data_IF_795508716813
#
_entry.id   IF_795508716813
#
_cell.length_a   1.000
_cell.length_b   1.000
_cell.length_c   1.000
_cell.angle_alpha   90.00
_cell.angle_beta   90.00
_cell.angle_gamma   90.00
#
_symmetry.space_group_name_H-M   'P 1'
#
loop_
_entity.id
_entity.type
_entity.pdbx_description
1 polymer ?
#
# COMPACT_ATOMS: atom_id res chain seq x y z
N UNK A 1 -22.42 -18.91 31.22
CA UNK A 1 -21.74 -16.87 31.01
C UNK A 1 -21.78 -16.66 29.60
N UNK A 2 -22.84 -15.61 29.30
CA UNK A 2 -22.42 -15.31 27.84
C UNK A 2 -20.88 -14.73 27.10
N UNK A 3 -20.44 -14.96 26.65
CA UNK A 3 -19.19 -14.53 26.19
C UNK A 3 -19.60 -13.13 25.49
N UNK A 4 -19.03 -12.29 25.93
CA UNK A 4 -19.29 -10.49 25.62
C UNK A 4 -19.19 -10.47 24.05
N UNK A 5 -20.08 -10.94 22.88
CA UNK A 5 -19.53 -10.43 21.84
C UNK A 5 -18.88 -9.08 21.48
N UNK A 6 -17.57 -9.02 20.83
CA UNK A 6 -16.68 -7.47 20.63
C UNK A 6 -17.79 -7.45 19.99
N UNK A 7 -17.70 -5.73 19.69
CA UNK A 7 -18.57 -5.11 19.27
C UNK A 7 -18.28 -5.20 17.57
N UNK A 8 -19.43 -5.23 16.43
CA UNK A 8 -18.79 -5.48 15.08
C UNK A 8 -17.98 -4.11 14.65
N UNK A 9 -16.66 -4.68 14.02
CA UNK A 9 -15.80 -3.93 13.58
C UNK A 9 -16.64 -3.13 12.52
N UNK A 10 -16.14 -1.86 12.68
CA UNK A 10 -16.94 -0.64 11.18
C UNK A 10 -16.61 -1.27 9.99
N UNK A 11 -16.98 -1.13 8.97
CA UNK A 11 -17.06 -1.68 7.57
C UNK A 11 -15.72 -0.65 7.17
N UNK A 12 -14.91 -0.81 6.10
CA UNK A 12 -13.86 -0.48 5.42
C UNK A 12 -14.46 0.38 4.52
N UNK A 13 -14.54 1.75 5.01
CA UNK A 13 -14.60 2.82 3.70
C UNK A 13 -13.96 3.13 2.57
N UNK A 14 -14.64 2.61 1.57
CA UNK A 14 -13.83 2.47 -0.05
C UNK A 14 -14.07 3.50 -0.96
N UNK A 15 -13.57 4.14 -1.45
CA UNK A 15 -13.66 5.73 -2.69
C UNK A 15 -13.31 4.53 -3.76
N UNK A 16 -13.85 4.39 -5.00
CA UNK A 16 -13.64 4.17 -6.04
C UNK A 16 -13.11 5.10 -7.17
N UNK A 17 -12.31 4.93 -7.85
CA UNK A 17 -11.55 6.07 -8.82
C UNK A 17 -11.31 5.54 -10.28
N UNK A 18 -11.66 5.77 -11.03
CA UNK A 18 -11.21 5.25 -12.27
C UNK A 18 -12.41 5.99 -13.56
N UNK A 19 -11.66 6.45 -14.72
CA UNK A 19 -12.72 7.40 -15.59
C UNK A 19 -13.68 6.54 -15.87
N UNK A 20 -13.60 5.05 -16.38
CA UNK A 20 -14.14 4.06 -17.06
C UNK A 20 -15.09 3.76 -16.35
N UNK A 21 -16.99 4.72 -16.09
CA UNK A 21 -18.14 4.06 -15.43
C UNK A 21 -18.51 3.13 -15.68
N UNK A 22 -18.14 1.91 -16.22
CA UNK A 22 -18.44 0.81 -16.30
C UNK A 22 -17.49 -0.07 -15.71
N UNK A 23 -16.11 0.44 -15.45
CA UNK A 23 -15.43 0.25 -14.36
C UNK A 23 -15.79 0.32 -12.84
N UNK A 24 -15.96 1.69 -13.02
CA UNK A 24 -16.37 2.24 -11.46
C UNK A 24 -17.78 1.19 -11.32
N UNK A 25 -18.49 1.22 -11.53
CA UNK A 25 -19.46 0.26 -11.35
C UNK A 25 -19.47 -0.97 -11.20
N UNK A 26 -18.92 -2.07 -12.16
CA UNK A 26 -18.39 -3.59 -11.61
C UNK A 26 -18.12 -3.50 -10.42
N UNK A 27 -17.13 -2.95 -9.84
CA UNK A 27 -15.84 -3.00 -8.66
C UNK A 27 -16.62 -2.21 -7.80
N UNK A 28 -17.74 -1.02 -7.86
CA UNK A 28 -18.32 -0.41 -6.82
C UNK A 28 -19.55 -1.91 -6.16
N UNK A 29 -20.44 -2.40 -7.16
CA UNK A 29 -21.13 -3.81 -6.81
C UNK A 29 -20.16 -5.00 -6.34
N UNK A 30 -19.23 -5.38 -6.97
CA UNK A 30 -18.06 -6.04 -6.09
C UNK A 30 -17.88 -5.83 -4.62
N UNK A 31 -17.54 -4.79 -4.21
CA UNK A 31 -17.29 -4.44 -3.13
C UNK A 31 -18.13 -4.44 -2.18
N UNK A 32 -19.42 -3.54 -2.54
CA UNK A 32 -20.61 -3.62 -1.68
C UNK A 32 -22.00 -4.43 -1.59
N UNK A 33 -21.51 -6.04 -2.26
CA UNK A 33 -21.63 -7.24 -2.01
C UNK A 33 -20.91 -7.36 -0.59
N UNK A 34 -19.67 -7.33 -0.05
CA UNK A 34 -18.89 -7.87 0.89
C UNK A 34 -19.83 -7.31 2.24
N UNK A 35 -19.77 -7.60 3.66
CA UNK A 35 -20.70 -7.48 4.82
C UNK A 35 -19.58 -6.47 5.18
N UNK A 36 -18.56 -6.47 5.57
CA UNK A 36 -17.54 -5.83 5.76
C UNK A 36 -16.84 -4.42 5.18
N UNK A 37 -17.24 -3.94 3.94
CA UNK A 37 -17.05 -2.99 2.94
C UNK A 37 -18.36 -2.46 2.90
N UNK A 38 -17.86 -1.01 2.92
CA UNK A 38 -18.62 -0.05 2.30
C UNK A 38 -18.36 1.45 1.50
N UNK A 39 -18.88 1.09 0.20
CA UNK A 39 -18.30 1.88 -1.10
C UNK A 39 -19.14 3.19 -0.49
N UNK A 40 -18.30 4.09 -0.13
CA UNK A 40 -18.85 5.22 0.15
C UNK A 40 -18.84 6.79 -0.29
N UNK A 41 -18.36 5.99 -2.08
CA UNK A 41 -18.35 7.13 -3.20
C UNK A 41 -17.70 6.69 -4.28
N UNK A 42 -17.65 7.22 -5.91
CA UNK A 42 -16.78 7.38 -6.78
C UNK A 42 -16.21 8.24 -7.27
N UNK A 43 -15.42 8.37 -8.22
CA UNK A 43 -14.56 9.74 -9.14
C UNK A 43 -14.48 9.02 -10.34
N UNK A 44 -14.57 9.89 -11.41
CA UNK A 44 -14.24 9.91 -12.24
C UNK A 44 -12.44 10.35 -12.69
N UNK A 45 -12.20 11.21 -12.24
CA UNK A 45 -10.71 11.85 -12.41
C UNK A 45 -9.85 12.08 -10.96
N UNK A 46 -8.83 12.21 -11.16
CA UNK A 46 -7.68 12.78 -10.20
C UNK A 46 -8.11 13.93 -9.31
N UNK A 47 -8.68 14.83 -10.10
CA UNK A 47 -9.42 16.22 -8.98
C UNK A 47 -10.65 15.77 -8.69
N UNK A 48 -11.58 15.23 -8.92
CA UNK A 48 -12.69 14.91 -8.41
C UNK A 48 -12.22 13.93 -7.58
N UNK A 49 -11.12 12.68 -7.13
CA UNK A 49 -10.83 11.87 -6.36
C UNK A 49 -10.16 12.91 -5.13
N UNK A 50 -9.60 13.63 -4.99
CA UNK A 50 -8.76 14.55 -4.17
C UNK A 50 -9.91 15.46 -3.07
N UNK A 51 -10.90 16.00 -4.30
CA UNK A 51 -12.21 16.46 -3.31
C UNK A 51 -12.99 15.37 -2.79
N UNK A 52 -13.83 14.47 -3.58
CA UNK A 52 -14.11 13.10 -2.48
C UNK A 52 -13.14 12.54 -1.41
N UNK A 53 -11.97 12.44 -1.35
CA UNK A 53 -11.42 11.95 -0.53
C UNK A 53 -11.41 13.15 0.60
N UNK A 54 -11.55 14.08 0.78
CA UNK A 54 -11.23 15.31 1.72
C UNK A 54 -12.81 15.23 2.58
N UNK A 55 -14.19 15.14 1.73
CA UNK A 55 -15.26 15.00 2.06
C UNK A 55 -15.75 13.89 2.70
N UNK A 56 -15.28 12.71 2.29
CA UNK A 56 -15.96 11.29 2.22
C UNK A 56 -15.15 10.51 3.57
N UNK A 57 -13.94 10.90 3.59
CA UNK A 57 -12.79 10.14 4.71
C UNK A 57 -12.92 8.92 4.16
N UNK A 58 -12.66 8.52 3.14
CA UNK A 58 -12.29 7.05 3.24
C UNK A 58 -11.20 6.55 4.09
N UNK A 59 -11.18 4.99 4.35
CA UNK A 59 -10.26 4.41 4.73
C UNK A 59 -8.79 3.94 3.70
N UNK A 60 -9.35 3.42 2.46
CA UNK A 60 -9.09 2.86 1.04
C UNK A 60 -9.63 3.57 0.04
N UNK A 61 -8.30 4.31 -1.28
CA UNK A 61 -8.90 4.47 -2.47
C UNK A 61 -8.33 3.34 -3.01
N UNK A 62 -9.45 3.32 -4.36
CA UNK A 62 -9.00 2.15 -4.87
C UNK A 62 -8.49 3.10 -6.23
N UNK A 63 -7.99 3.18 -6.61
CA UNK A 63 -6.88 4.48 -7.40
C UNK A 63 -6.41 3.88 -9.11
N UNK A 64 -7.27 4.85 -9.79
CA UNK A 64 -6.76 3.74 -11.46
C UNK A 64 -5.31 4.89 -11.70
N UNK A 65 -4.75 4.44 -12.49
CA UNK A 65 -3.50 4.91 -12.96
C UNK A 65 -3.30 6.36 -13.70
N UNK A 66 -4.16 5.54 -14.77
CA UNK A 66 -4.01 6.74 -15.87
C UNK A 66 -5.80 7.17 -15.53
N UNK A 67 -6.08 8.63 -15.81
CA UNK A 67 -7.03 9.16 -15.32
C UNK A 67 -6.75 10.65 -16.73
N UNK A 68 -7.76 11.56 -17.49
CA UNK A 68 -7.95 12.38 -17.65
C UNK A 68 -7.76 13.45 -16.49
N UNK A 69 -7.52 14.96 -17.04
CA UNK A 69 -7.52 16.31 -15.78
C UNK A 69 -6.48 15.54 -15.23
N UNK A 70 -6.42 14.95 -14.15
CA UNK A 70 -5.41 14.57 -13.07
C UNK A 70 -5.12 12.82 -12.92
N UNK A 71 -4.30 12.56 -13.29
CA UNK A 71 -3.27 11.13 -13.18
C UNK A 71 -3.86 10.62 -11.75
N UNK A 72 -3.58 9.19 -11.77
CA UNK A 72 -4.01 8.71 -10.40
C UNK A 72 -2.48 9.12 -9.26
N UNK A 73 -1.36 9.28 -10.09
CA UNK A 73 0.02 9.32 -9.49
C UNK A 73 -0.38 10.80 -8.68
N UNK A 74 -0.37 11.83 -9.20
CA UNK A 74 -0.21 13.05 -9.38
C UNK A 74 -1.88 12.70 -7.90
N UNK A 75 -2.79 12.82 -7.94
CA UNK A 75 -4.01 12.45 -7.28
C UNK A 75 -3.25 11.66 -5.97
N UNK A 76 -3.12 10.70 -5.42
CA UNK A 76 -2.32 10.26 -4.70
C UNK A 76 -1.40 11.01 -3.81
N UNK A 77 -0.51 11.94 -4.47
CA UNK A 77 0.51 12.72 -3.77
C UNK A 77 -0.35 13.63 -3.07
N UNK A 78 -1.65 14.51 -3.97
CA UNK A 78 -2.57 15.21 -3.23
C UNK A 78 -3.11 14.80 -2.15
N UNK A 79 -4.15 13.74 -2.20
CA UNK A 79 -4.83 12.94 -1.41
C UNK A 79 -3.87 12.78 0.03
N UNK A 80 -2.43 12.41 -0.32
CA UNK A 80 -1.53 11.59 1.26
C UNK A 80 -0.52 13.03 1.39
N UNK A 81 -0.91 14.41 1.28
CA UNK A 81 0.07 15.26 1.93
C UNK A 81 -0.95 16.56 2.33
N UNK A 82 -2.33 16.48 1.85
CA UNK A 82 -3.52 16.87 2.83
C UNK A 82 -3.51 17.35 4.07
N UNK A 83 -3.13 18.45 4.93
CA UNK A 83 -2.79 18.35 5.92
C UNK A 83 -4.43 18.16 6.66
N UNK A 84 -4.32 17.76 7.63
CA UNK A 84 -5.42 17.67 8.57
C UNK A 84 -6.62 16.55 8.21
N UNK A 85 -6.42 15.67 7.54
CA UNK A 85 -7.22 14.59 7.09
C UNK A 85 -6.50 13.11 7.59
N UNK A 86 -7.30 12.52 7.70
CA UNK A 86 -6.46 11.26 8.16
C UNK A 86 -6.50 10.34 6.76
N UNK A 87 -5.08 9.82 6.36
CA UNK A 87 -4.32 10.06 4.92
C UNK A 87 -5.14 8.25 4.59
N UNK A 88 -5.78 8.30 3.21
CA UNK A 88 -6.28 6.82 3.42
C UNK A 88 -5.30 6.12 3.05
N UNK A 89 -4.99 4.58 2.89
CA UNK A 89 -4.51 3.70 2.31
C UNK A 89 -5.04 3.61 0.36
N UNK A 90 -3.91 3.59 -0.04
CA UNK A 90 -4.11 3.98 -1.50
C UNK A 90 -3.59 2.65 -2.04
N UNK A 91 -4.68 2.06 -3.15
CA UNK A 91 -4.35 0.87 -3.89
C UNK A 91 -4.16 0.89 -5.42
N UNK A 92 -3.36 1.14 -6.28
CA UNK A 92 -3.32 1.34 -7.32
C UNK A 92 -3.81 0.19 -8.59
N UNK A 93 -4.60 0.87 -9.39
CA UNK A 93 -4.94 -0.60 -10.59
C UNK A 93 -4.66 -0.20 -11.66
N UNK A 94 -4.01 -0.94 -12.57
CA UNK A 94 -3.43 -0.79 -14.10
C UNK A 94 -3.72 -1.71 -15.20
N UNK A 95 -3.44 -1.19 -16.52
CA UNK A 95 -3.64 -2.50 -17.27
C UNK A 95 -2.05 -2.70 -17.00
N UNK A 96 -1.75 -3.87 -18.20
CA UNK A 96 -0.59 -4.33 -18.53
C UNK A 96 0.98 -3.83 -18.30
N UNK A 97 1.12 -2.21 -18.64
CA UNK A 97 1.66 -1.62 -18.89
C UNK A 97 3.02 -1.18 -17.28
N UNK A 98 3.15 -2.72 -16.66
CA UNK A 98 3.62 -2.17 -15.73
C UNK A 98 4.60 -1.57 -15.33
N UNK A 99 6.19 -1.70 -16.03
CA UNK A 99 7.45 -1.35 -15.91
C UNK A 99 7.59 -0.06 -15.28
N UNK A 100 7.00 0.69 -15.57
CA UNK A 100 7.41 2.18 -15.55
C UNK A 100 6.56 3.14 -14.46
N UNK A 101 5.17 2.49 -13.85
CA UNK A 101 4.75 3.06 -12.80
C UNK A 101 4.85 2.56 -11.40
N UNK A 102 4.87 1.32 -11.43
CA UNK A 102 5.18 0.55 -9.91
C UNK A 102 6.34 1.33 -9.06
N UNK A 103 6.93 1.57 -9.10
CA UNK A 103 8.40 2.60 -8.51
C UNK A 103 7.47 3.95 -8.26
N UNK A 104 6.97 4.56 -8.96
CA UNK A 104 6.35 6.03 -8.74
C UNK A 104 4.82 6.27 -8.22
N UNK A 105 4.17 4.72 -8.25
CA UNK A 105 2.79 4.63 -7.49
C UNK A 105 3.52 4.42 -6.25
N UNK A 106 4.25 3.66 -5.83
CA UNK A 106 4.96 3.51 -4.34
C UNK A 106 5.34 4.38 -3.46
N UNK A 107 6.07 5.54 -4.50
CA UNK A 107 6.84 6.70 -3.91
C UNK A 107 5.98 7.68 -3.94
N UNK A 108 4.94 7.72 -4.75
CA UNK A 108 3.54 8.47 -4.45
C UNK A 108 3.08 8.27 -2.88
N UNK A 109 3.15 7.19 -2.46
CA UNK A 109 2.89 6.84 -1.30
C UNK A 109 1.84 5.44 -1.53
N UNK A 110 1.22 4.90 -2.54
CA UNK A 110 0.42 3.90 -2.57
C UNK A 110 0.40 2.35 -1.84
N UNK A 111 -0.26 2.15 -1.19
CA UNK A 111 0.19 0.79 0.11
C UNK A 111 -0.31 -0.20 -0.82
N UNK A 112 -0.81 -0.62 -2.54
CA UNK A 112 -0.94 -1.72 -2.54
C UNK A 112 -0.62 -1.51 -4.53
N UNK A 113 -0.72 -2.17 -5.17
CA UNK A 113 -0.57 -2.53 -6.65
C UNK A 113 -1.28 -3.82 -7.22
N UNK A 114 -2.18 -3.57 -8.23
CA UNK A 114 -3.04 -4.51 -8.69
C UNK A 114 -3.30 -4.02 -10.19
N UNK A 115 -3.57 -5.57 -10.76
CA UNK A 115 -3.52 -5.33 -12.33
C UNK A 115 -5.38 -5.09 -12.74
N UNK A 116 -5.61 -4.74 -13.42
CA UNK A 116 -7.19 -4.52 -13.92
C UNK A 116 -7.77 -5.99 -14.04
N UNK A 117 -7.22 -6.72 -14.46
CA UNK A 117 -7.76 -8.13 -15.18
C UNK A 117 -7.35 -9.05 -13.60
N UNK A 118 -6.66 -8.81 -12.84
CA UNK A 118 -6.65 -9.60 -11.28
C UNK A 118 -8.12 -10.15 -10.86
N UNK A 119 -8.29 -11.45 -10.91
CA UNK A 119 -9.35 -11.90 -10.15
C UNK A 119 -10.48 -10.85 -9.10
N UNK A 120 -11.69 -10.84 -9.29
CA UNK A 120 -12.12 -10.29 -8.09
C UNK A 120 -12.26 -10.18 -7.08
N UNK A 121 -11.79 -11.30 -6.55
CA UNK A 121 -11.24 -11.68 -4.68
C UNK A 121 -9.86 -11.56 -4.27
N UNK A 122 -9.08 -10.89 -5.50
CA UNK A 122 -7.87 -10.76 -4.65
C UNK A 122 -8.11 -8.90 -4.86
N UNK A 123 -9.04 -8.12 -5.83
CA UNK A 123 -9.12 -6.88 -5.49
C UNK A 123 -9.86 -6.75 -3.72
N UNK A 124 -10.93 -7.58 -3.38
CA UNK A 124 -11.84 -7.77 -2.16
C UNK A 124 -10.40 -7.72 -0.78
N UNK A 125 -9.36 -8.44 -1.17
CA UNK A 125 -8.31 -9.45 -0.15
C UNK A 125 -7.49 -8.21 -0.03
N UNK A 126 -7.41 -7.23 -1.29
CA UNK A 126 -6.10 -6.15 -1.21
C UNK A 126 -6.87 -5.06 -0.63
N UNK A 127 -8.00 -4.84 -0.40
CA UNK A 127 -8.77 -3.52 0.09
C UNK A 127 -8.46 -3.97 1.66
N UNK A 128 -9.10 -5.11 2.13
CA UNK A 128 -8.97 -6.02 3.37
C UNK A 128 -7.20 -5.77 4.31
N UNK A 129 -6.42 -6.15 2.93
CA UNK A 129 -5.07 -5.96 3.42
C UNK A 129 -4.76 -4.73 4.00
N UNK A 130 -4.58 -3.81 2.98
CA UNK A 130 -4.19 -2.77 3.10
C UNK A 130 -4.90 -1.44 3.98
N UNK A 131 -6.43 -1.98 4.50
CA UNK A 131 -6.97 -1.60 5.65
C UNK A 131 -6.54 -2.16 6.84
N UNK A 132 -5.73 -2.97 7.01
CA UNK A 132 -5.45 -3.36 7.97
C UNK A 132 -3.85 -2.73 8.63
N UNK A 133 -3.47 -2.06 7.40
CA UNK A 133 -2.04 -1.42 7.71
C UNK A 133 -0.85 -2.34 6.74
N UNK A 134 -1.56 -3.63 6.33
CA UNK A 134 -0.35 -4.38 5.53
C UNK A 134 -0.28 -3.81 4.11
N UNK A 135 0.63 -3.98 3.38
CA UNK A 135 0.83 -3.69 2.06
C UNK A 135 0.61 -4.83 1.01
N UNK A 136 0.13 -5.00 -0.15
CA UNK A 136 -0.55 -5.94 -0.93
C UNK A 136 0.47 -5.63 -2.19
N UNK A 137 1.45 -6.53 -2.51
CA UNK A 137 1.68 -6.30 -4.38
C UNK A 137 1.99 -7.64 -4.65
N UNK A 138 1.18 -7.72 -5.55
CA UNK A 138 1.63 -9.08 -6.51
C UNK A 138 2.68 -9.53 -6.77
N UNK A 139 2.83 -10.99 -7.01
CA UNK A 139 4.30 -11.44 -7.38
C UNK A 139 4.97 -10.56 -8.60
N UNK A 140 4.08 -10.36 -9.46
CA UNK A 140 4.08 -9.73 -11.08
C UNK A 140 5.17 -8.33 -10.23
N UNK A 141 4.72 -7.65 -9.74
CA UNK A 141 4.67 -5.92 -9.61
C UNK A 141 5.91 -6.13 -8.33
N UNK A 142 5.89 -7.33 -7.76
CA UNK A 142 7.59 -7.09 -6.83
C UNK A 142 8.51 -7.25 -7.42
N UNK A 143 8.54 -8.48 -8.60
CA UNK A 143 9.50 -8.59 -9.64
C UNK A 143 9.78 -7.12 -10.39
N UNK A 144 8.75 -6.25 -10.69
CA UNK A 144 9.03 -5.35 -11.63
C UNK A 144 9.89 -4.40 -10.70
N UNK A 145 9.09 -4.35 -9.54
CA UNK A 145 10.32 -3.21 -8.39
C UNK A 145 11.23 -3.74 -8.46
N UNK A 146 11.65 -4.97 -7.96
CA UNK A 146 13.25 -5.20 -7.94
C UNK A 146 13.66 -5.03 -9.00
N UNK A 147 13.13 -5.09 -10.61
CA UNK A 147 13.71 -5.05 -11.44
C UNK A 147 14.22 -3.58 -11.62
N UNK A 148 13.68 -2.68 -11.47
CA UNK A 148 13.74 -1.33 -11.41
C UNK A 148 14.58 -0.65 -10.97
N UNK A 149 14.34 -1.34 -9.50
CA UNK A 149 15.54 -1.23 -8.45
C UNK A 149 17.34 -1.20 -9.06
N UNK A 150 17.46 -2.12 -9.72
CA UNK A 150 18.64 -3.11 -10.56
C UNK A 150 19.19 -2.05 -11.37
N UNK A 151 17.90 -1.39 -12.41
CA UNK A 151 18.24 -0.64 -13.52
C UNK A 151 18.83 0.91 -12.92
N UNK A 152 18.92 1.24 -11.61
CA UNK A 152 18.98 2.84 -11.47
C UNK A 152 20.36 2.78 -11.02
N UNK A 153 21.61 3.04 -11.36
CA UNK A 153 22.57 3.37 -11.32
C UNK A 153 23.04 3.58 -9.50
N UNK A 154 23.62 3.21 -9.35
CA UNK A 154 24.32 3.00 -7.35
C UNK A 154 24.24 4.77 -7.35
N UNK A 155 24.15 5.55 -7.11
CA UNK A 155 23.97 6.95 -7.02
C UNK A 155 24.58 6.63 -5.26
N UNK A 156 25.95 6.72 -4.59
CA UNK A 156 26.64 6.17 -3.77
C UNK A 156 25.45 7.77 -2.43
N UNK A 157 24.19 6.84 -2.26
CA UNK A 157 23.46 7.72 -1.69
C UNK A 157 23.91 7.62 0.31
N UNK A 158 23.73 8.72 0.92
CA UNK A 158 24.20 8.66 2.24
C UNK A 158 23.12 7.78 2.94
N UNK A 159 23.10 7.06 4.27
CA UNK A 159 22.26 6.35 4.69
C UNK A 159 21.60 7.25 5.03
N UNK A 160 19.92 7.70 5.18
CA UNK A 160 19.44 8.48 5.81
C UNK A 160 19.85 8.41 7.23
N UNK A 161 19.69 9.36 8.00
CA UNK A 161 19.99 9.42 9.46
C UNK A 161 19.23 8.67 10.11
N UNK A 162 17.87 8.86 9.53
CA UNK A 162 17.14 7.88 10.38
C UNK A 162 17.16 6.73 10.14
N UNK A 163 17.43 5.82 9.14
CA UNK A 163 18.11 4.41 8.90
C UNK A 163 18.95 4.08 10.76
N UNK A 164 19.78 5.03 11.22
CA UNK A 164 20.50 4.98 12.79
C UNK A 164 19.18 4.98 13.68
N UNK A 165 18.19 5.40 14.10
CA UNK A 165 17.61 5.05 15.23
C UNK A 165 17.34 3.47 15.47
N UNK A 166 16.99 2.95 14.10
CA UNK A 166 16.67 1.31 14.26
C UNK A 166 17.78 0.71 14.90
N UNK A 167 17.25 0.19 15.94
CA UNK A 167 18.21 -1.43 16.35
C UNK A 167 18.47 -2.56 15.20
N UNK A 168 19.86 -3.01 15.73
CA UNK A 168 20.33 -4.32 14.78
C UNK A 168 18.62 -5.02 14.73
N UNK A 169 17.90 -5.36 15.74
CA UNK A 169 16.63 -6.04 15.79
C UNK A 169 16.00 -5.68 14.53
N UNK A 170 15.60 -4.45 14.17
CA UNK A 170 14.71 -3.91 13.30
C UNK A 170 15.23 -3.52 12.09
N UNK A 171 16.41 -3.28 11.84
CA UNK A 171 17.08 -3.77 11.00
C UNK A 171 17.13 -5.06 10.00
N UNK A 172 17.57 -5.93 10.61
CA UNK A 172 17.23 -7.51 9.97
C UNK A 172 15.76 -7.40 10.08
N UNK A 173 14.81 -6.78 10.46
CA UNK A 173 13.33 -7.16 10.16
C UNK A 173 12.92 -6.82 9.18
N UNK A 174 13.92 -4.91 8.56
CA UNK A 174 12.89 -4.59 7.85
C UNK A 174 14.03 -5.04 6.45
N UNK A 175 14.86 -5.83 6.65
CA UNK A 175 15.74 -6.24 5.63
C UNK A 175 14.69 -7.57 4.89
N UNK A 176 14.44 -8.37 5.98
CA UNK A 176 13.62 -9.57 5.64
C UNK A 176 12.12 -8.75 4.88
N UNK A 177 11.89 -7.95 5.24
CA UNK A 177 10.42 -7.11 4.64
C UNK A 177 10.71 -6.49 3.38
N UNK A 178 12.07 -5.93 3.32
CA UNK A 178 12.62 -6.05 1.57
C UNK A 178 12.67 -6.98 0.83
N UNK A 179 12.53 -8.24 1.34
CA UNK A 179 13.18 -9.66 0.33
C UNK A 179 11.88 -9.46 0.22
N UNK A 180 10.79 -9.13 0.85
CA UNK A 180 9.20 -9.74 0.72
C UNK A 180 8.61 -10.78 1.73
N UNK A 181 9.28 -11.41 3.03
CA UNK A 181 8.95 -12.10 3.59
C UNK A 181 7.52 -11.97 4.26
N UNK A 182 6.62 -12.44 4.75
CA UNK A 182 5.15 -12.47 5.56
C UNK A 182 6.04 -11.93 6.96
N UNK A 183 5.24 -11.81 7.85
CA UNK A 183 5.19 -12.16 9.44
C UNK A 183 5.48 -13.18 10.07
N UNK A 184 4.99 -14.19 9.11
CA UNK A 184 5.47 -15.48 9.81
C UNK A 184 6.84 -16.20 9.46
N UNK A 185 6.81 -15.60 8.18
CA UNK A 185 8.20 -15.99 7.46
C UNK A 185 9.50 -15.10 7.97
N UNK A 186 9.36 -14.38 8.66
CA UNK A 186 10.17 -13.33 9.51
C UNK A 186 10.14 -14.20 10.99
N UNK A 187 9.37 -14.40 11.39
CA UNK A 187 9.03 -15.04 12.53
C UNK A 187 9.76 -16.47 13.05
N UNK A 188 9.42 -17.07 11.57
CA UNK A 188 10.37 -18.05 11.83
C UNK A 188 11.75 -18.14 11.37
N UNK A 189 12.59 -17.09 10.51
CA UNK A 189 13.75 -17.16 10.04
C UNK A 189 14.52 -16.21 11.42
N UNK A 190 13.38 -15.74 12.14
CA UNK A 190 14.20 -15.16 13.64
C UNK A 190 14.32 -15.56 14.78
N UNK A 191 13.53 -16.70 14.70
CA UNK A 191 13.14 -17.95 15.86
C UNK A 191 12.49 -17.02 16.77
N UNK A 192 11.28 -16.06 16.29
CA UNK A 192 10.56 -14.89 17.17
C UNK A 192 8.87 -15.51 17.28
N UNK A 193 8.39 -15.07 17.69
CA UNK A 193 6.64 -15.06 18.11
C UNK A 193 6.39 -14.21 16.72
N UNK A 194 5.08 -14.16 15.92
CA UNK A 194 4.74 -13.41 15.02
C UNK A 194 4.16 -12.17 15.69
N UNK A 195 3.77 -12.24 16.63
CA UNK A 195 3.28 -10.88 17.59
C UNK A 195 4.45 -9.92 17.97
N UNK A 196 5.66 -10.93 18.28
CA UNK A 196 6.54 -9.92 18.40
C UNK A 196 7.19 -9.60 16.79
N UNK A 197 7.20 -10.16 15.74
CA UNK A 197 7.89 -9.81 14.21
C UNK A 197 6.38 -8.30 14.19
N UNK A 198 5.71 -8.12 14.63
CA UNK A 198 4.11 -7.27 14.74
C UNK A 198 4.97 -6.28 15.64
N UNK A 199 4.94 -6.30 16.40
CA UNK A 199 5.74 -5.16 17.11
C UNK A 199 6.70 -4.43 16.68
N UNK A 200 7.97 -5.31 16.47
CA UNK A 200 9.07 -4.98 15.52
C UNK A 200 8.68 -3.99 14.37
N UNK A 201 8.21 -4.30 13.68
CA UNK A 201 7.34 -3.81 12.33
C UNK A 201 6.66 -2.60 12.47
N UNK A 202 5.83 -2.05 13.56
CA UNK A 202 4.78 -1.26 14.04
C UNK A 202 6.03 -0.35 14.43
N UNK A 203 7.12 -0.42 15.35
CA UNK A 203 8.27 0.54 15.83
C UNK A 203 9.13 0.78 14.24
N UNK A 204 9.30 0.10 13.64
CA UNK A 204 9.99 0.27 12.47
C UNK A 204 8.92 1.42 11.59
N UNK A 205 7.52 1.76 11.54
CA UNK A 205 7.18 2.20 10.79
C UNK A 205 7.22 3.42 11.93
N UNK A 206 6.98 3.22 12.62
CA UNK A 206 6.95 4.75 13.75
C UNK A 206 7.56 5.60 13.60
N UNK A 207 9.33 4.84 14.12
CA UNK A 207 10.36 5.59 13.62
C UNK A 207 10.82 6.16 12.55
N UNK A 208 10.71 5.47 11.43
CA UNK A 208 10.65 6.11 9.80
C UNK A 208 9.83 7.03 9.77
N UNK A 209 8.78 6.73 10.36
CA UNK A 209 7.64 7.86 9.25
C UNK A 209 6.89 6.90 8.42
N UNK A 210 6.67 5.52 8.38
CA UNK A 210 6.24 5.09 7.23
C UNK A 210 4.79 4.79 7.44
N UNK A 211 4.12 4.86 6.71
CA UNK A 211 2.23 4.23 6.77
C UNK A 211 2.32 2.84 6.56
N UNK A 212 2.38 2.18 5.81
CA UNK A 212 2.63 0.73 5.66
C UNK A 212 4.01 0.19 5.20
N UNK A 213 3.65 -1.05 4.75
CA UNK A 213 4.76 -2.22 4.40
C UNK A 213 5.73 -1.97 3.12
N UNK A 214 4.85 -1.45 2.17
CA UNK A 214 4.83 -0.96 0.70
C UNK A 214 6.29 0.39 1.00
N UNK A 215 6.36 1.11 1.86
CA UNK A 215 6.91 2.14 2.11
C UNK A 215 7.84 1.80 2.73
N UNK A 216 8.05 0.53 3.81
CA UNK A 216 9.36 0.31 4.20
C UNK A 216 10.18 -0.89 2.83
N UNK A 217 9.39 -1.21 2.12
CA UNK A 217 10.18 -1.72 0.89
C UNK A 217 10.81 -0.59 0.28
N UNK A 218 9.92 0.20 -0.11
CA UNK A 218 10.70 1.27 -1.03
C UNK A 218 12.32 1.92 0.06
N UNK A 219 11.83 2.41 0.99
CA UNK A 219 12.93 3.07 1.61
C UNK A 219 14.39 2.29 2.09
N UNK A 220 13.97 0.96 2.23
CA UNK A 220 14.86 -0.37 2.47
C UNK A 220 15.69 0.47 0.92
N UNK A 221 15.52 0.09 0.09
CA UNK A 221 16.30 -0.53 -1.31
C UNK A 221 16.51 1.32 -1.29
N UNK A 222 15.80 2.44 -1.23
CA UNK A 222 16.52 3.51 -2.02
C UNK A 222 17.82 4.21 -0.88
N UNK A 223 17.42 3.54 -0.16
CA UNK A 223 18.79 3.99 1.23
C UNK A 223 20.08 2.81 0.85
N UNK A 224 19.72 1.43 0.16
CA UNK A 224 20.90 0.86 -0.40
C UNK A 224 21.14 -0.04 1.03
N UNK A 225 20.05 -0.42 2.06
CA UNK A 225 19.82 -1.07 3.15
C UNK A 225 19.84 -2.63 2.31
N UNK A 226 19.48 -2.67 1.07
CA UNK A 226 19.04 -3.97 0.30
C UNK A 226 19.48 -3.40 -0.99
N UNK A 227 19.99 -4.45 -1.63
CA UNK A 227 19.91 -4.32 -3.20
C UNK A 227 19.69 -5.39 -3.99
N UNK A 228 19.17 -5.35 -5.10
CA UNK A 228 18.68 -6.21 -5.96
C UNK A 228 19.42 -7.42 -6.13
N UNK A 229 18.91 -9.24 -6.12
CA UNK A 229 19.89 -9.74 -5.89
C UNK A 229 21.21 -10.03 -4.96
N UNK A 230 21.05 -9.42 -3.90
CA UNK A 230 21.61 -10.17 -2.72
C UNK A 230 21.24 -10.67 -1.62
#
# INVERSE_FOLDING_TARGET
MRAASDPPTPPVRVLIVDDQAMVRQGFGALLAAQTDIDVVGDAADGAAAVDASRRLEPDVVRMDVRMPVLDGLEATRRILRAPGLRHPRVVMLTTFDLDDYVYEALRAGASGFLLKDAPAADLVQAVRVVAGGDALLAPSVTRTLIADFARRPDTNRPRPSQLRELTPRETEVLKLIAAGSSNSEIADALVLAEQTVKTHVGRIFTKLGLRDRAQAVVIAYETGLVQPGS
#
